data_IF_209322390867
#
_entry.id   IF_209322390867
#
_cell.length_a   1.000
_cell.length_b   1.000
_cell.length_c   1.000
_cell.angle_alpha   90.00
_cell.angle_beta   90.00
_cell.angle_gamma   90.00
#
_symmetry.space_group_name_H-M   'P 1'
#
loop_
_entity.id
_entity.type
_entity.pdbx_description
1 polymer ?
#
# COMPACT_ATOMS: atom_id res chain seq x y z
N UNK A 1 16.35 -23.40 -32.18
CA UNK A 1 14.93 -23.84 -31.63
C UNK A 1 14.58 -24.07 -30.49
N UNK A 2 15.02 -23.14 -30.02
CA UNK A 2 14.78 -22.61 -28.06
C UNK A 2 13.09 -21.94 -27.88
N UNK A 3 12.38 -22.98 -27.49
CA UNK A 3 11.20 -22.42 -26.98
C UNK A 3 11.28 -21.87 -25.65
N UNK A 4 10.31 -21.20 -25.72
CA UNK A 4 10.12 -20.34 -24.70
C UNK A 4 9.35 -20.87 -23.85
N UNK A 5 9.55 -20.93 -22.81
CA UNK A 5 8.85 -21.31 -21.55
C UNK A 5 8.06 -19.89 -20.83
N UNK A 6 7.19 -20.10 -21.08
CA UNK A 6 6.28 -18.84 -21.23
C UNK A 6 6.14 -19.44 -19.42
N UNK A 7 6.30 -18.87 -18.75
CA UNK A 7 6.14 -19.27 -17.16
C UNK A 7 4.63 -19.42 -17.64
N UNK A 8 3.27 -19.52 -16.66
CA UNK A 8 2.20 -20.02 -16.92
C UNK A 8 1.88 -18.98 -15.66
N UNK A 9 2.01 -17.57 -15.62
CA UNK A 9 1.90 -17.09 -14.33
C UNK A 9 0.78 -17.58 -13.84
N UNK A 10 0.62 -18.27 -12.37
CA UNK A 10 -0.26 -18.60 -11.44
C UNK A 10 -1.19 -17.24 -11.16
N UNK A 11 -2.91 -17.68 -11.61
CA UNK A 11 -3.69 -17.09 -11.23
C UNK A 11 -3.83 -16.07 -10.08
N UNK A 12 -3.65 -15.05 -9.61
CA UNK A 12 -3.91 -14.53 -8.20
C UNK A 12 -4.94 -15.08 -7.60
N UNK A 13 -4.89 -15.40 -6.18
CA UNK A 13 -6.50 -15.50 -5.48
C UNK A 13 -6.71 -14.48 -4.85
N UNK A 14 -7.59 -13.87 -4.75
CA UNK A 14 -8.06 -12.50 -3.86
C UNK A 14 -9.29 -12.77 -3.32
N UNK A 15 -9.88 -12.74 -1.86
CA UNK A 15 -10.58 -12.70 -0.93
C UNK A 15 -11.11 -11.49 -0.30
N UNK A 16 -12.64 -11.19 -0.80
CA UNK A 16 -13.10 -10.18 -0.09
C UNK A 16 -13.64 -10.83 0.99
N UNK A 17 -13.69 -10.16 2.27
CA UNK A 17 -14.13 -9.84 3.45
C UNK A 17 -15.39 -9.24 3.07
N UNK A 18 -16.85 -9.48 3.34
CA UNK A 18 -17.75 -8.89 3.75
C UNK A 18 -19.16 -8.53 3.27
N UNK A 19 -20.18 -7.57 3.07
CA UNK A 19 -21.29 -7.80 2.28
C UNK A 19 -21.74 -7.04 1.68
N UNK A 20 -20.75 -6.32 0.66
CA UNK A 20 -20.99 -5.17 -0.51
C UNK A 20 -20.58 -6.08 -1.50
N UNK A 21 -21.88 -6.39 -2.16
CA UNK A 21 -22.07 -7.05 -3.13
C UNK A 21 -21.68 -6.43 -4.17
N UNK A 22 -22.06 -4.95 -4.17
CA UNK A 22 -21.42 -3.84 -5.47
C UNK A 22 -19.92 -3.78 -5.80
N UNK A 23 -19.52 -3.05 -4.94
CA UNK A 23 -18.03 -2.74 -4.60
C UNK A 23 -17.44 -4.37 -5.24
N UNK A 24 -17.78 -5.70 -4.74
CA UNK A 24 -17.39 -7.19 -4.84
C UNK A 24 -17.20 -6.96 -6.49
N UNK A 25 -18.56 -6.77 -6.60
CA UNK A 25 -18.72 -6.69 -8.36
C UNK A 25 -17.74 -5.55 -9.66
N UNK A 26 -17.77 -4.80 -8.69
CA UNK A 26 -16.84 -3.84 -9.51
C UNK A 26 -15.33 -4.24 -9.46
N UNK A 27 -15.02 -5.04 -8.26
CA UNK A 27 -13.76 -5.36 -7.94
C UNK A 27 -13.62 -6.58 -8.81
N UNK A 28 -14.12 -7.75 -9.20
CA UNK A 28 -14.36 -8.57 -9.68
C UNK A 28 -13.68 -8.57 -11.24
N UNK A 29 -14.79 -7.45 -12.13
CA UNK A 29 -13.97 -6.80 -13.29
C UNK A 29 -12.64 -6.83 -13.48
N UNK A 30 -12.31 -5.86 -12.47
CA UNK A 30 -10.62 -5.07 -12.42
C UNK A 30 -9.76 -6.46 -12.69
N UNK A 31 -10.29 -7.76 -11.30
CA UNK A 31 -9.30 -8.00 -11.23
C UNK A 31 -9.47 -9.53 -12.17
N UNK A 32 -10.79 -9.82 -12.82
CA UNK A 32 -10.78 -10.63 -14.14
C UNK A 32 -9.84 -10.51 -15.37
N UNK A 33 -9.56 -9.10 -15.27
CA UNK A 33 -8.86 -8.05 -16.61
C UNK A 33 -7.56 -8.46 -16.37
N UNK A 34 -6.73 -8.41 -14.77
CA UNK A 34 -5.25 -8.82 -14.43
C UNK A 34 -5.29 -10.06 -14.59
N UNK A 35 -6.05 -11.69 -14.63
CA UNK A 35 -5.62 -12.78 -14.17
C UNK A 35 -5.78 -12.80 -12.91
N UNK A 36 -6.54 -12.26 -12.14
CA UNK A 36 -6.76 -12.84 -10.04
C UNK A 36 -8.12 -13.50 -10.40
N UNK A 37 -8.09 -14.47 -9.38
CA UNK A 37 -9.51 -15.22 -9.28
C UNK A 37 -10.04 -14.42 -7.96
N UNK A 38 -11.44 -14.38 -8.07
CA UNK A 38 -12.08 -13.32 -6.83
C UNK A 38 -12.91 -14.43 -6.39
N UNK A 39 -13.12 -14.49 -4.71
CA UNK A 39 -13.69 -15.04 -3.75
C UNK A 39 -14.33 -14.43 -2.30
N UNK A 40 -15.50 -14.63 -2.25
CA UNK A 40 -16.35 -14.13 -0.93
C UNK A 40 -16.30 -14.38 0.32
N UNK A 41 -15.43 -14.18 1.19
CA UNK A 41 -15.99 -14.34 2.56
C UNK A 41 -17.55 -13.84 3.55
N UNK A 42 -18.29 -14.03 3.81
CA UNK A 42 -19.29 -13.54 4.20
C UNK A 42 -18.80 -12.76 6.01
N UNK A 43 -17.53 -12.99 6.01
CA UNK A 43 -17.04 -12.39 7.18
C UNK A 43 -15.92 -13.35 7.85
N UNK A 44 -15.61 -13.07 9.28
CA UNK A 44 -14.63 -13.13 9.86
C UNK A 44 -14.07 -14.52 10.00
N UNK A 45 -14.94 -15.29 10.51
CA UNK A 45 -15.07 -16.78 10.89
C UNK A 45 -14.86 -17.33 9.34
N UNK A 46 -15.82 -17.03 8.47
CA UNK A 46 -15.37 -17.63 7.25
C UNK A 46 -14.20 -17.20 6.32
N UNK A 47 -13.77 -16.13 6.27
CA UNK A 47 -12.66 -16.00 6.24
C UNK A 47 -10.99 -16.96 6.66
N UNK A 48 -10.99 -16.90 8.03
CA UNK A 48 -10.35 -17.90 8.58
C UNK A 48 -11.02 -19.37 7.99
N UNK A 49 -11.29 -19.95 8.08
CA UNK A 49 -12.22 -21.20 7.25
C UNK A 49 -11.71 -21.21 5.41
N UNK A 50 -11.86 -20.26 5.27
CA UNK A 50 -11.55 -20.28 3.54
C UNK A 50 -9.57 -20.08 3.60
N UNK A 51 -9.13 -19.44 4.60
CA UNK A 51 -8.06 -19.14 4.35
C UNK A 51 -7.14 -20.49 4.83
N UNK A 52 -7.58 -21.66 5.62
CA UNK A 52 -6.73 -22.79 6.32
C UNK A 52 -7.17 -23.88 5.03
N UNK A 53 -8.20 -23.87 4.30
CA UNK A 53 -8.75 -24.63 2.89
C UNK A 53 -8.03 -24.22 1.60
N UNK A 54 -8.18 -23.16 1.43
CA UNK A 54 -7.13 -22.26 0.41
C UNK A 54 -5.99 -21.27 0.18
N UNK A 55 -5.08 -21.12 -0.32
CA UNK A 55 -4.34 -20.31 -0.25
C UNK A 55 -4.67 -19.14 -1.16
N UNK A 56 -4.37 -18.01 -0.54
CA UNK A 56 -4.68 -17.13 -0.77
C UNK A 56 -3.67 -15.53 -1.18
N UNK A 57 -3.40 -14.95 -2.29
CA UNK A 57 -2.50 -13.86 -2.05
C UNK A 57 -2.69 -12.71 -1.32
N UNK A 58 -4.32 -12.15 -1.86
CA UNK A 58 -4.37 -11.64 -1.29
C UNK A 58 -5.97 -11.07 -0.62
N UNK A 59 -6.45 -10.62 0.66
CA UNK A 59 -7.12 -10.04 1.54
C UNK A 59 -7.90 -9.24 1.67
N UNK A 60 -9.07 -8.43 1.16
CA UNK A 60 -9.73 -7.54 1.29
C UNK A 60 -10.65 -7.15 2.09
N UNK A 61 -10.58 -6.49 3.19
CA UNK A 61 -11.42 -6.12 4.08
C UNK A 61 -12.69 -5.43 3.54
N UNK A 62 -13.86 -5.32 4.65
CA UNK A 62 -14.71 -4.49 3.98
C UNK A 62 -14.80 -3.38 5.26
N UNK A 63 -15.26 -1.82 4.33
CA UNK A 63 -15.23 -1.04 4.98
C UNK A 63 -16.71 -1.04 5.68
N UNK A 64 -17.25 -1.52 6.24
CA UNK A 64 -18.19 -2.17 7.65
C UNK A 64 -17.54 -2.20 9.00
N UNK A 65 -16.49 -2.70 8.80
CA UNK A 65 -15.56 -3.04 10.10
C UNK A 65 -14.85 -1.53 10.37
N UNK A 66 -14.37 -1.75 11.54
CA UNK A 66 -13.83 -0.65 12.12
C UNK A 66 -12.54 -1.11 11.46
N UNK A 67 -11.13 -0.34 11.53
CA UNK A 67 -9.65 -0.41 11.66
C UNK A 67 -9.36 -1.44 12.54
N UNK A 68 -9.69 -1.30 13.97
CA UNK A 68 -9.08 -1.88 14.98
C UNK A 68 -10.19 -3.58 14.65
N UNK A 69 -10.96 -3.92 14.34
CA UNK A 69 -11.51 -4.75 14.07
C UNK A 69 -10.82 -5.73 13.05
N UNK A 70 -10.71 -5.42 11.78
CA UNK A 70 -9.65 -5.97 10.54
C UNK A 70 -8.26 -6.04 11.19
N UNK A 71 -7.42 -5.07 12.04
CA UNK A 71 -6.53 -5.58 12.68
C UNK A 71 -6.49 -6.66 13.46
N UNK A 72 -7.42 -6.61 14.62
CA UNK A 72 -7.47 -8.02 14.95
C UNK A 72 -7.36 -9.43 14.40
N UNK A 73 -8.24 -9.38 13.14
CA UNK A 73 -8.46 -10.51 12.23
C UNK A 73 -7.29 -10.51 11.83
N UNK A 74 -6.51 -9.30 11.31
CA UNK A 74 -5.21 -9.88 10.52
C UNK A 74 -3.72 -10.74 11.50
N UNK A 75 -4.35 -10.66 12.59
CA UNK A 75 -3.13 -11.18 13.65
C UNK A 75 -3.69 -12.80 13.57
N UNK A 76 -5.27 -13.27 13.56
CA UNK A 76 -5.40 -14.38 13.09
C UNK A 76 -5.35 -15.01 11.33
N UNK A 77 -5.40 -13.95 10.54
CA UNK A 77 -4.91 -14.19 9.00
C UNK A 77 -3.60 -14.68 9.09
N UNK A 78 -2.23 -13.98 9.62
CA UNK A 78 -1.41 -14.47 9.31
C UNK A 78 -0.74 -15.72 10.42
N UNK A 79 -1.30 -15.87 11.28
CA UNK A 79 -1.54 -17.01 12.25
C UNK A 79 -1.43 -18.29 11.35
N UNK A 80 -2.61 -18.13 10.20
CA UNK A 80 -2.55 -19.50 9.09
C UNK A 80 -2.10 -19.07 7.96
N UNK A 81 -1.89 -17.81 7.40
CA UNK A 81 -1.26 -17.65 6.28
C UNK A 81 0.03 -16.00 6.19
N UNK A 82 1.10 -16.40 6.77
CA UNK A 82 2.15 -15.67 6.85
C UNK A 82 2.36 -14.08 5.76
N UNK A 83 2.31 -15.03 4.72
CA UNK A 83 2.41 -14.09 3.40
C UNK A 83 1.21 -13.55 2.86
N UNK A 84 0.20 -13.63 3.30
CA UNK A 84 -1.04 -12.99 2.84
C UNK A 84 -1.01 -11.52 2.78
N UNK A 85 -1.00 -10.65 1.97
CA UNK A 85 -1.49 -9.49 1.68
C UNK A 85 -2.91 -8.64 2.11
N UNK A 86 -3.02 -7.62 3.00
CA UNK A 86 -4.28 -7.36 3.17
C UNK A 86 -4.48 -5.80 3.17
N UNK A 87 -5.32 -5.54 2.15
CA UNK A 87 -6.06 -4.25 1.86
C UNK A 87 -7.23 -4.14 2.71
N UNK A 88 -6.77 -2.84 3.68
CA UNK A 88 -8.03 -2.35 4.27
C UNK A 88 -9.14 -1.50 3.63
N UNK A 89 -10.19 -1.35 3.92
CA UNK A 89 -11.05 -0.39 3.22
C UNK A 89 -11.94 0.18 4.10
N UNK A 90 -12.23 1.49 4.52
CA UNK A 90 -12.62 2.07 5.73
C UNK A 90 -13.88 3.20 5.28
N UNK A 91 -14.14 3.68 5.51
CA UNK A 91 -15.48 4.60 5.15
C UNK A 91 -14.76 5.73 5.94
N UNK A 92 -14.02 6.18 6.69
CA UNK A 92 -13.41 7.15 7.17
C UNK A 92 -11.81 6.05 8.39
N UNK A 93 -10.78 6.95 8.22
CA UNK A 93 -9.30 6.48 9.12
C UNK A 93 -9.22 7.71 9.69
N UNK A 94 -8.78 7.33 11.13
CA UNK A 94 -7.85 8.56 11.62
C UNK A 94 -5.96 8.58 11.69
N UNK A 95 -5.67 9.32 12.03
CA UNK A 95 -3.96 9.19 11.49
C UNK A 95 -3.54 8.05 12.71
N UNK A 96 -4.48 7.75 13.80
CA UNK A 96 -3.57 6.83 15.07
C UNK A 96 -4.06 5.78 13.91
N UNK A 97 -5.31 5.36 13.29
CA UNK A 97 -5.38 3.63 12.87
C UNK A 97 -4.36 3.66 11.82
N UNK A 98 -4.09 4.85 10.76
CA UNK A 98 -2.89 5.11 9.71
C UNK A 98 -1.84 3.94 10.09
N UNK A 99 -1.53 4.88 10.98
CA UNK A 99 -0.12 4.41 12.18
C UNK A 99 -0.13 2.93 12.22
N UNK A 100 -1.02 2.70 13.21
CA UNK A 100 -1.62 1.41 13.38
C UNK A 100 -1.26 0.16 12.50
N UNK A 101 -2.36 0.29 11.33
CA UNK A 101 -1.92 -0.45 9.90
C UNK A 101 -0.70 -0.11 9.55
N UNK A 102 -0.04 0.65 9.60
CA UNK A 102 1.35 0.65 8.96
C UNK A 102 2.48 0.02 10.13
N UNK A 103 2.76 0.15 11.57
CA UNK A 103 2.83 -0.76 12.61
C UNK A 103 2.58 -2.26 11.85
N UNK A 104 1.35 -2.61 11.86
CA UNK A 104 0.90 -4.11 11.84
C UNK A 104 1.23 -4.35 10.16
N UNK A 105 2.08 -3.22 9.85
CA UNK A 105 2.25 -4.18 7.90
C UNK A 105 1.21 -4.38 7.26
N UNK A 106 0.39 -3.81 7.23
CA UNK A 106 -0.81 -3.96 5.98
C UNK A 106 -0.48 -3.39 4.94
N UNK A 107 -0.93 -4.31 3.85
CA UNK A 107 -0.14 -3.73 2.42
C UNK A 107 -0.84 -2.17 1.88
N UNK A 108 -1.71 -1.97 2.32
CA UNK A 108 -2.55 -0.68 2.09
C UNK A 108 -3.68 -0.40 2.97
N UNK A 109 -4.18 0.78 2.83
CA UNK A 109 -5.46 1.17 3.49
C UNK A 109 -6.09 2.29 2.28
N UNK A 110 -7.41 1.79 2.39
CA UNK A 110 -7.86 2.83 1.58
C UNK A 110 -9.43 3.52 2.42
N UNK A 111 -9.47 5.08 2.25
CA UNK A 111 -10.57 5.47 2.96
C UNK A 111 -11.41 5.95 1.33
N UNK A 112 -12.82 5.78 1.84
CA UNK A 112 -14.24 5.90 1.02
C UNK A 112 -13.71 7.30 0.32
N UNK A 113 -13.98 7.45 -0.74
CA UNK A 113 -15.34 6.98 -2.14
C UNK A 113 -13.48 6.14 -2.72
N UNK A 114 -14.06 4.92 -2.84
CA UNK A 114 -13.15 3.91 -2.76
C UNK A 114 -13.05 4.29 -4.73
N UNK A 115 -11.93 3.90 -5.36
CA UNK A 115 -12.06 3.54 -6.99
C UNK A 115 -11.77 1.76 -6.88
N UNK A 116 -12.46 0.93 -7.60
CA UNK A 116 -12.55 -0.67 -7.76
C UNK A 116 -11.21 -0.37 -8.76
N UNK A 117 -11.31 -0.05 -9.48
CA UNK A 117 -9.61 -0.29 -10.86
C UNK A 117 -8.37 -0.08 -10.15
N UNK A 118 -8.42 1.02 -9.09
CA UNK A 118 -7.00 1.26 -8.34
C UNK A 118 -6.92 -0.27 -7.25
N UNK A 119 -7.90 -0.22 -6.30
CA UNK A 119 -7.97 -1.52 -5.47
C UNK A 119 -7.56 -2.77 -6.53
N UNK A 120 -8.19 -2.68 -7.48
CA UNK A 120 -7.87 -3.98 -8.07
C UNK A 120 -6.51 -3.88 -8.84
N UNK A 121 -6.08 -2.78 -8.94
CA UNK A 121 -4.72 -3.01 -9.66
C UNK A 121 -3.52 -3.17 -8.41
N UNK A 122 -3.77 -2.60 -7.26
CA UNK A 122 -2.69 -2.66 -5.95
C UNK A 122 -3.19 -4.71 -5.46
N UNK A 123 -4.40 -4.77 -6.06
CA UNK A 123 -4.76 -6.52 -5.47
C UNK A 123 -3.53 -7.11 -6.12
N UNK A 124 -3.95 -6.57 -7.67
CA UNK A 124 -2.91 -7.85 -8.53
C UNK A 124 -1.40 -7.55 -8.57
N UNK A 125 -0.47 -6.48 -7.94
CA UNK A 125 0.20 -6.30 -8.09
C UNK A 125 1.06 -6.72 -6.41
N UNK A 126 0.11 -6.61 -5.64
CA UNK A 126 0.67 -7.06 -4.07
C UNK A 126 0.76 -8.46 -3.80
N UNK A 127 -0.14 -9.36 -5.06
CA UNK A 127 0.63 -10.97 -5.42
C UNK A 127 2.17 -11.29 -5.50
N UNK A 128 2.35 -10.38 -6.94
CA UNK A 128 3.80 -10.44 -6.88
C UNK A 128 4.68 -10.25 -6.12
N UNK A 129 4.37 -9.56 -4.89
CA UNK A 129 5.65 -9.05 -3.95
C UNK A 129 5.19 -10.01 -2.34
N UNK A 130 4.82 -11.34 -3.19
CA UNK A 130 4.62 -12.75 -1.75
C UNK A 130 6.23 -12.63 -1.66
N UNK A 131 6.80 -12.57 -1.82
CA UNK A 131 8.61 -13.30 -1.36
C UNK A 131 9.56 -12.02 -1.03
N UNK A 132 8.43 -11.01 -1.45
CA UNK A 132 9.51 -9.50 -1.32
C UNK A 132 9.27 -9.06 0.32
N UNK A 133 9.94 -8.38 0.99
CA UNK A 133 9.47 -7.87 2.12
C UNK A 133 9.04 -6.36 1.94
N UNK A 134 7.46 -6.41 2.28
CA UNK A 134 6.62 -5.37 2.05
C UNK A 134 7.38 -4.40 1.60
N UNK A 135 8.41 -3.80 2.20
CA UNK A 135 9.67 -2.63 1.48
C UNK A 135 8.95 -1.13 2.51
N UNK A 136 8.23 -1.38 3.27
CA UNK A 136 7.97 0.05 3.92
C UNK A 136 8.76 -0.87 5.45
N UNK A 137 9.67 -0.06 5.89
CA UNK A 137 9.46 0.01 7.86
C UNK A 137 9.83 1.32 8.27
N UNK A 138 8.59 0.83 9.72
CA UNK A 138 8.35 1.98 10.59
C UNK A 138 9.61 2.11 11.64
N UNK A 139 10.08 3.08 11.70
CA UNK A 139 12.04 3.59 12.67
C UNK A 139 10.87 3.77 13.59
N UNK A 140 9.74 4.92 13.24
CA UNK A 140 8.59 5.43 14.16
C UNK A 140 7.45 5.96 13.74
N UNK A 141 6.44 6.23 14.78
CA UNK A 141 5.52 6.56 14.43
C UNK A 141 4.68 6.98 15.40
N UNK A 142 3.94 8.01 15.71
CA UNK A 142 3.44 9.29 16.58
C UNK A 142 2.51 10.26 15.45
N UNK A 143 1.34 10.95 16.02
CA UNK A 143 0.65 11.20 15.73
C UNK A 143 0.67 12.05 14.85
N UNK A 144 1.82 13.12 15.18
CA UNK A 144 2.49 14.36 14.31
C UNK A 144 3.94 13.74 13.57
N UNK A 145 4.40 12.85 13.66
CA UNK A 145 5.37 12.44 13.57
C UNK A 145 5.45 10.38 12.95
N UNK A 146 5.85 10.93 11.64
CA UNK A 146 6.02 9.30 10.73
C UNK A 146 7.39 9.38 10.51
N UNK A 147 8.34 8.21 10.83
CA UNK A 147 9.66 7.71 10.07
C UNK A 147 9.91 6.24 9.82
N UNK A 148 10.11 6.85 8.09
CA UNK A 148 10.16 5.12 7.65
C UNK A 148 11.23 4.72 6.30
N UNK A 149 11.73 3.95 6.48
CA UNK A 149 12.37 3.25 5.57
C UNK A 149 11.85 2.57 4.77
N UNK A 150 12.20 3.14 3.44
CA UNK A 150 11.66 2.36 2.25
C UNK A 150 12.16 1.44 0.73
N UNK A 151 12.31 0.63 0.74
CA UNK A 151 13.25 -0.20 -0.79
C UNK A 151 12.85 0.83 -1.70
N UNK A 152 13.40 0.98 -2.95
CA UNK A 152 13.38 1.18 -3.86
C UNK A 152 12.95 0.80 -5.54
N UNK A 153 11.38 0.55 -4.73
CA UNK A 153 10.60 -0.39 -5.91
C UNK A 153 9.06 0.61 -6.38
N UNK A 154 8.80 0.25 -7.08
CA UNK A 154 7.81 1.44 -7.33
C UNK A 154 6.60 1.20 -6.97
N UNK A 155 5.62 0.10 -6.71
CA UNK A 155 4.60 -0.62 -5.91
C UNK A 155 4.86 -0.02 -4.62
N UNK A 156 6.20 -0.17 -4.18
CA UNK A 156 6.21 0.14 -2.36
C UNK A 156 6.34 2.10 -2.27
N UNK A 157 6.51 2.68 -3.14
CA UNK A 157 6.73 4.10 -3.60
C UNK A 157 4.77 4.62 -3.84
N UNK A 158 4.64 3.99 -4.25
CA UNK A 158 2.75 4.38 -4.58
C UNK A 158 2.34 3.85 -3.29
N UNK A 159 2.44 2.54 -2.63
CA UNK A 159 2.03 2.44 -1.76
C UNK A 159 2.11 3.47 -0.39
N UNK A 160 3.58 3.74 -0.54
CA UNK A 160 3.57 4.74 0.83
C UNK A 160 2.87 6.17 0.11
N UNK A 161 2.83 6.43 -0.99
CA UNK A 161 2.26 7.97 -1.02
C UNK A 161 0.83 7.64 -1.10
N UNK A 162 0.16 6.17 -0.82
CA UNK A 162 -1.11 6.45 -0.47
C UNK A 162 -1.43 6.71 1.44
N UNK A 163 -0.14 5.57 1.82
CA UNK A 163 -0.37 5.69 3.20
C UNK A 163 -0.23 7.20 3.83
N UNK A 164 0.43 8.14 3.20
CA UNK A 164 0.71 9.44 3.53
C UNK A 164 -0.61 10.26 3.24
N UNK A 165 -1.17 10.01 2.13
CA UNK A 165 -1.98 10.87 1.55
C UNK A 165 -3.47 10.18 2.78
N UNK A 166 -3.67 9.08 3.22
CA UNK A 166 -4.76 8.57 4.40
C UNK A 166 -4.23 9.22 5.46
N UNK A 167 -2.54 9.68 5.94
CA UNK A 167 -2.47 10.03 7.05
C UNK A 167 -2.38 11.55 7.34
N UNK A 168 -3.30 12.41 5.63
CA UNK A 168 -3.30 13.75 5.41
C UNK A 168 -4.68 13.69 5.16
N UNK A 169 -5.31 12.61 5.68
CA UNK A 169 -7.46 13.08 5.39
C UNK A 169 -7.82 14.44 6.08
N UNK A 170 -7.41 15.18 7.22
CA UNK A 170 -7.95 16.34 7.61
C UNK A 170 -7.69 17.35 6.82
N UNK A 171 -7.09 17.22 5.55
CA UNK A 171 -6.47 18.33 5.01
C UNK A 171 -8.05 18.15 3.84
N UNK A 172 -8.27 19.25 3.49
CA UNK A 172 -8.78 19.58 2.23
C UNK A 172 -8.83 18.88 1.24
N UNK A 173 -9.42 18.37 0.06
CA UNK A 173 -9.02 16.98 -1.36
C UNK A 173 -7.96 18.27 -1.97
N UNK A 174 -8.41 19.44 -2.18
CA UNK A 174 -7.13 20.05 -3.70
C UNK A 174 -6.09 20.28 -2.93
N UNK A 175 -5.90 20.75 -1.75
CA UNK A 175 -4.25 21.14 -1.34
C UNK A 175 -3.77 19.85 -0.70
N UNK A 176 -4.74 18.89 -0.55
CA UNK A 176 -3.80 17.55 0.24
C UNK A 176 -3.19 16.96 -1.36
N UNK A 177 -4.21 16.62 -2.01
CA UNK A 177 -3.53 16.28 -3.86
C UNK A 177 -2.09 17.23 -4.44
N UNK A 178 -2.53 18.08 -4.31
CA UNK A 178 -1.20 19.38 -4.32
C UNK A 178 0.30 18.69 -3.26
N UNK A 179 -0.03 18.70 -2.65
CA UNK A 179 0.98 17.98 -1.27
C UNK A 179 1.20 16.94 -1.71
N UNK A 180 0.66 15.78 -1.97
CA UNK A 180 0.72 14.44 -2.51
C UNK A 180 1.74 14.16 -3.96
N UNK A 181 0.70 15.10 -4.92
CA UNK A 181 1.64 14.91 -5.95
C UNK A 181 3.28 15.60 -5.86
N UNK A 182 3.23 16.81 -4.78
CA UNK A 182 5.22 16.90 -4.82
C UNK A 182 5.28 16.65 -3.92
N UNK A 183 5.43 15.60 -3.26
CA UNK A 183 5.71 14.24 -2.67
C UNK A 183 6.37 13.50 -3.43
N UNK A 184 5.17 12.91 -4.33
CA UNK A 184 5.41 11.56 -5.27
C UNK A 184 6.33 12.13 -5.74
N UNK A 185 6.49 13.19 -6.23
CA UNK A 185 7.85 14.02 -7.26
C UNK A 185 9.12 14.30 -6.65
N UNK A 186 9.31 14.08 -5.66
CA UNK A 186 10.49 14.20 -4.70
C UNK A 186 10.68 12.51 -4.48
N UNK A 187 9.52 12.11 -4.11
CA UNK A 187 10.15 10.45 -3.62
C UNK A 187 10.86 9.57 -5.10
N UNK A 188 10.09 9.91 -6.24
CA UNK A 188 10.34 9.61 -7.59
C UNK A 188 11.65 9.74 -8.07
N UNK A 189 12.46 11.04 -7.74
CA UNK A 189 13.53 11.65 -7.70
C UNK A 189 14.80 10.81 -6.91
N UNK A 190 13.75 10.52 -5.65
CA UNK A 190 15.23 9.62 -4.83
C UNK A 190 14.98 8.54 -5.24
N UNK A 191 14.05 7.73 -5.49
CA UNK A 191 14.19 5.80 -6.43
C UNK A 191 15.07 6.28 -7.17
N UNK A 192 14.93 7.04 -8.34
CA UNK A 192 15.22 7.61 -9.87
C UNK A 192 16.92 7.51 -9.59
N UNK A 193 16.92 8.53 -9.35
CA UNK A 193 18.42 9.66 -9.13
C UNK A 193 19.01 8.83 -8.48
N UNK A 194 18.38 8.83 -6.88
CA UNK A 194 19.30 8.52 -5.81
C UNK A 194 19.84 6.89 -5.49
N UNK A 195 19.04 6.13 -5.65
CA UNK A 195 19.29 4.77 -5.43
C UNK A 195 18.95 4.29 -7.12
N UNK A 196 18.72 4.89 -8.11
CA UNK A 196 18.75 4.03 -9.72
C UNK A 196 17.99 2.59 -9.76
N UNK A 197 16.93 2.72 -9.20
CA UNK A 197 15.73 1.32 -8.69
C UNK A 197 16.77 0.34 -8.08
N UNK A 198 17.51 0.20 -7.72
CA UNK A 198 18.20 -0.96 -6.77
C UNK A 198 18.07 -1.52 -6.13
N UNK A 199 17.30 -2.42 -6.07
CA UNK A 199 16.39 -2.98 -4.86
C UNK A 199 16.95 -3.36 -3.74
N UNK A 200 18.63 -2.83 -3.63
CA UNK A 200 19.21 -3.25 -2.19
C UNK A 200 19.41 -1.87 -1.68
N UNK A 201 19.37 -0.64 -2.22
CA UNK A 201 19.19 0.63 -1.53
C UNK A 201 17.77 1.15 -1.08
N UNK A 202 18.25 1.91 0.00
CA UNK A 202 16.91 2.20 0.72
C UNK A 202 16.82 3.76 0.65
N UNK A 203 15.55 4.37 1.11
CA UNK A 203 15.39 5.84 1.11
C UNK A 203 14.77 5.74 2.51
N UNK A 204 15.11 6.94 3.38
CA UNK A 204 14.54 7.03 4.42
C UNK A 204 13.70 8.71 4.57
N UNK A 205 12.30 8.71 4.95
CA UNK A 205 11.24 9.24 4.52
C UNK A 205 10.51 9.30 6.07
N UNK A 206 10.72 11.04 6.25
CA UNK A 206 10.03 11.29 7.68
C UNK A 206 8.80 12.31 7.33
N UNK A 207 7.77 12.32 7.70
CA UNK A 207 6.66 13.01 7.49
C UNK A 207 6.77 13.52 9.23
N UNK A 208 6.63 15.12 9.34
CA UNK A 208 6.07 15.72 10.33
C UNK A 208 5.01 16.52 10.36
N UNK A 209 4.46 16.70 10.94
CA UNK A 209 2.60 17.70 11.18
C UNK A 209 3.54 18.71 12.30
N UNK A 210 3.00 19.88 12.25
CA UNK A 210 2.87 21.11 12.90
C UNK A 210 1.75 21.83 12.51
N UNK A 211 1.52 22.36 13.88
CA UNK A 211 0.23 23.30 13.29
C UNK A 211 -0.28 24.22 12.23
N UNK A 212 0.96 24.75 11.80
CA UNK A 212 1.00 25.40 10.36
C UNK A 212 2.23 25.07 9.10
N UNK A 213 2.95 23.47 9.50
CA UNK A 213 2.83 22.88 8.08
C UNK A 213 3.23 21.46 8.42
N UNK A 214 3.38 20.64 7.04
CA UNK A 214 3.51 19.71 6.81
C UNK A 214 4.86 19.69 6.44
N UNK A 215 5.93 18.77 6.94
CA UNK A 215 7.17 18.68 6.45
C UNK A 215 7.78 17.49 5.85
N UNK A 216 7.70 17.18 4.95
CA UNK A 216 8.65 15.73 4.22
C UNK A 216 9.76 15.74 4.53
N UNK A 217 10.95 14.89 4.71
CA UNK A 217 12.25 14.49 4.45
C UNK A 217 12.77 13.52 4.16
N UNK A 218 12.74 13.54 2.75
CA UNK A 218 13.77 12.55 1.75
C UNK A 218 15.13 12.32 1.85
N UNK A 219 15.50 11.32 2.14
CA UNK A 219 17.14 11.39 2.45
C UNK A 219 17.15 9.51 1.08
N UNK A 220 17.56 10.36 0.43
CA UNK A 220 18.08 8.92 -0.72
C UNK A 220 19.65 8.72 -0.69
N UNK A 221 20.49 7.36 -1.32
CA UNK A 221 21.82 7.11 -1.31
C UNK A 221 22.55 7.24 -2.02
N UNK A 222 22.18 8.57 -2.93
CA UNK A 222 22.68 9.31 -3.84
C UNK A 222 23.81 10.04 -3.35
N UNK A 223 24.84 10.05 -4.20
CA UNK A 223 26.10 11.16 -4.08
C UNK A 223 26.24 12.43 -3.63
N UNK A 224 24.66 13.19 -4.47
CA UNK A 224 24.09 14.24 -3.89
C UNK A 224 24.27 15.01 -5.30
N UNK A 225 24.14 16.59 -5.05
CA UNK A 225 24.64 17.12 -6.09
C UNK A 225 25.32 18.68 -5.49
N UNK A 226 25.78 18.88 -6.46
CA UNK A 226 26.41 20.49 -6.24
C UNK A 226 25.22 21.70 -6.94
N UNK A 227 25.14 22.54 -6.00
CA UNK A 227 24.21 23.37 -6.52
C UNK A 227 24.42 24.56 -7.85
N UNK A 228 25.66 24.57 -7.89
CA UNK A 228 26.24 25.24 -9.42
C UNK A 228 26.23 24.05 -10.54
N UNK A 229 25.69 22.88 -10.00
CA UNK A 229 26.08 21.97 -10.98
C UNK A 229 24.08 22.36 -12.04
N UNK A 230 23.45 22.54 -11.13
CA UNK A 230 21.70 22.75 -11.62
C UNK A 230 21.70 23.73 -12.50
N UNK A 231 21.22 23.46 -13.93
CA UNK A 231 20.63 24.17 -14.55
C UNK A 231 19.85 25.04 -14.05
N UNK A 232 20.06 26.72 -14.21
CA UNK A 232 19.32 27.40 -13.57
C UNK A 232 18.23 27.35 -14.69
N UNK A 233 16.65 27.14 -13.56
CA UNK A 233 15.29 26.88 -14.66
C UNK A 233 14.89 28.56 -15.16
N UNK A 234 15.15 29.00 -16.36
CA UNK A 234 14.99 30.32 -16.67
C UNK A 234 13.44 30.62 -16.46
#
# INVERSE_FOLDING_TARGET
>A
MNQEVAGKELARRVLLIGKYPELGKALEQGLESRNCKFQYAAGSADTLRQLRRTAYDVVITDPSNSVDEDLALLSEIRAIRPGVRVILLTHHSTPEEIIAALKARVFLVKSAPFDPEEIAEFASQAGTAADSPLGIEVISAHRDWVSLRVNCQMLTAERLVEFLTELQSGLEEGPRDQLMMAFREILMNAIEHGAEFKPGKVIDVSAVHTERAIVFYVRDPGAGFQLDEIPHAA
#
